data_IF_975710205451
#
_entry.id   IF_975710205451
#
_cell.length_a   1.000
_cell.length_b   1.000
_cell.length_c   1.000
_cell.angle_alpha   90.00
_cell.angle_beta   90.00
_cell.angle_gamma   90.00
#
_symmetry.space_group_name_H-M   'P 1'
#
loop_
_entity.id
_entity.type
_entity.pdbx_description
1 polymer ?
#
# COMPACT_ATOMS: atom_id res chain seq x y z
N UNK A 1 -24.12 13.94 18.51
CA UNK A 1 -23.54 12.89 18.92
C UNK A 1 -24.32 11.99 18.56
N UNK A 2 -25.08 11.34 19.00
CA UNK A 2 -25.90 10.12 18.42
C UNK A 2 -25.59 10.12 16.84
N UNK A 3 -25.87 11.05 16.06
CA UNK A 3 -26.08 11.10 14.36
C UNK A 3 -24.81 10.99 14.08
N UNK A 4 -23.50 11.17 14.50
CA UNK A 4 -22.21 10.79 14.44
C UNK A 4 -22.02 9.46 14.43
N UNK A 5 -22.47 8.99 16.08
CA UNK A 5 -21.93 7.47 15.82
C UNK A 5 -22.70 6.53 15.18
N UNK A 6 -23.90 7.10 14.44
CA UNK A 6 -24.66 6.09 13.65
C UNK A 6 -23.91 5.98 12.12
N UNK A 7 -23.74 7.73 11.59
CA UNK A 7 -22.85 7.65 10.77
C UNK A 7 -21.59 6.66 10.51
N UNK A 8 -20.68 6.94 11.46
CA UNK A 8 -19.54 6.36 11.61
C UNK A 8 -19.85 4.52 12.02
N UNK A 9 -20.81 4.24 12.66
CA UNK A 9 -21.33 2.80 12.40
C UNK A 9 -21.50 2.85 10.85
N UNK A 10 -22.17 3.01 10.54
CA UNK A 10 -22.67 3.10 8.77
C UNK A 10 -21.62 2.96 8.35
N UNK A 11 -20.29 3.59 8.13
CA UNK A 11 -19.30 4.15 7.35
C UNK A 11 -18.47 2.70 7.19
N UNK A 12 -17.80 2.81 8.60
CA UNK A 12 -17.09 1.95 9.06
C UNK A 12 -16.71 0.68 8.47
N UNK A 13 -18.04 -0.40 8.13
CA UNK A 13 -17.90 -1.42 7.40
C UNK A 13 -17.92 -1.41 5.87
N UNK A 14 -17.66 -0.11 5.49
CA UNK A 14 -17.63 0.17 3.74
C UNK A 14 -16.12 0.31 3.11
N UNK A 15 -15.70 -1.47 3.42
CA UNK A 15 -14.28 -1.66 3.14
C UNK A 15 -14.04 -1.17 1.42
N UNK A 16 -15.33 -1.38 0.77
CA UNK A 16 -14.86 -0.67 -0.59
C UNK A 16 -15.37 0.23 -1.33
N UNK A 17 -15.54 1.59 -0.30
CA UNK A 17 -16.29 2.68 -0.67
C UNK A 17 -17.68 2.77 -1.69
N UNK A 18 -18.42 1.20 -1.11
CA UNK A 18 -19.79 1.49 -2.16
C UNK A 18 -20.62 2.37 -1.62
N UNK A 19 -20.76 2.46 -0.26
CA UNK A 19 -21.91 3.51 0.79
C UNK A 19 -21.17 4.87 0.21
N UNK A 20 -20.16 5.02 0.19
CA UNK A 20 -19.52 6.58 -0.32
C UNK A 20 -19.40 7.18 -1.82
N UNK A 21 -20.44 6.18 -2.35
CA UNK A 21 -19.84 6.21 -4.31
C UNK A 21 -18.62 6.38 -4.89
N UNK A 22 -17.92 5.86 -4.68
CA UNK A 22 -16.25 5.21 -4.89
C UNK A 22 -15.61 4.31 -5.15
N UNK A 23 -16.45 2.72 -5.13
CA UNK A 23 -15.88 1.63 -5.20
C UNK A 23 -15.86 1.68 -7.08
N UNK A 24 -14.22 1.22 -6.78
CA UNK A 24 -14.01 1.04 -7.99
C UNK A 24 -12.43 0.14 -7.54
N UNK A 25 -12.42 -0.72 -9.05
CA UNK A 25 -11.38 -1.77 -9.74
C UNK A 25 -10.45 -1.63 -10.62
N UNK A 26 -9.36 -2.36 -10.48
CA UNK A 26 -8.57 -2.41 -11.84
C UNK A 26 -7.55 -3.59 -11.63
N UNK A 27 -7.43 -4.30 -12.97
CA UNK A 27 -6.96 -5.69 -12.96
C UNK A 27 -5.46 -5.32 -11.98
N UNK A 28 -4.78 -4.49 -12.29
CA UNK A 28 -3.44 -4.75 -11.80
C UNK A 28 -3.25 -4.90 -10.25
N UNK A 29 -4.24 -3.87 -9.59
CA UNK A 29 -4.53 -3.59 -8.00
C UNK A 29 -5.21 -4.32 -7.52
N UNK A 30 -6.35 -4.79 -8.41
CA UNK A 30 -7.30 -4.90 -7.34
C UNK A 30 -8.88 -3.80 -7.17
N UNK A 31 -9.41 -3.95 -6.13
CA UNK A 31 -10.40 -3.02 -5.81
C UNK A 31 -10.19 -1.93 -4.83
N UNK A 32 -10.67 -1.01 -4.98
CA UNK A 32 -10.51 0.03 -3.65
C UNK A 32 -10.59 -0.39 -2.26
N UNK A 33 -9.86 0.04 -1.32
CA UNK A 33 -9.51 -0.69 0.12
C UNK A 33 -9.92 0.69 0.78
N UNK A 34 -10.92 0.52 2.08
CA UNK A 34 -11.09 1.80 3.16
C UNK A 34 -10.84 0.91 4.17
N UNK A 35 -9.91 2.03 5.10
CA UNK A 35 -9.57 1.54 6.57
C UNK A 35 -10.03 2.50 7.38
N UNK A 36 -10.98 2.05 7.97
CA UNK A 36 -11.83 3.27 9.18
C UNK A 36 -11.10 2.81 10.85
N UNK A 37 -9.89 2.94 10.61
CA UNK A 37 -9.20 2.46 11.99
C UNK A 37 -8.47 3.35 12.91
N UNK A 38 -8.32 4.21 12.81
CA UNK A 38 -8.08 5.70 13.86
C UNK A 38 -9.18 6.73 14.32
N UNK A 39 -9.74 6.06 15.58
CA UNK A 39 -10.39 7.53 16.03
C UNK A 39 -9.78 7.98 17.22
N UNK A 40 -9.74 9.70 17.20
CA UNK A 40 -9.06 10.15 18.55
C UNK A 40 -10.18 11.17 18.82
N UNK A 41 -10.02 11.28 20.26
CA UNK A 41 -10.66 12.56 21.22
C UNK A 41 -9.65 13.79 21.30
N UNK A 42 -9.70 14.66 20.17
CA UNK A 42 -8.41 15.85 20.65
C UNK A 42 -9.51 17.38 20.27
N UNK A 43 -8.96 17.58 21.88
CA UNK A 43 -9.73 19.17 22.25
C UNK A 43 -11.06 19.10 22.35
N UNK A 44 -11.71 18.08 22.97
CA UNK A 44 -13.13 17.60 23.33
C UNK A 44 -14.15 17.52 22.06
N UNK A 45 -13.31 17.13 20.85
CA UNK A 45 -13.97 16.72 19.53
C UNK A 45 -13.63 15.43 19.34
N UNK A 46 -14.47 14.64 18.13
CA UNK A 46 -14.01 13.11 18.03
C UNK A 46 -13.66 13.06 16.64
N UNK A 47 -12.14 13.02 16.35
CA UNK A 47 -11.49 13.30 15.46
C UNK A 47 -11.17 11.67 14.45
N UNK A 48 -12.19 11.47 13.16
CA UNK A 48 -12.02 10.74 12.50
C UNK A 48 -10.81 10.53 11.17
N UNK A 49 -10.16 9.12 11.17
CA UNK A 49 -9.03 9.17 10.05
C UNK A 49 -8.96 7.98 9.57
N UNK A 50 -10.00 8.12 8.38
CA UNK A 50 -9.76 6.87 7.49
C UNK A 50 -8.57 7.20 6.09
N UNK A 51 -8.14 5.80 6.11
CA UNK A 51 -7.23 5.65 4.84
C UNK A 51 -7.92 5.07 3.86
N UNK A 52 -7.95 5.80 2.45
CA UNK A 52 -8.51 4.97 1.41
C UNK A 52 -7.78 4.78 0.70
N UNK A 53 -7.36 3.40 0.05
CA UNK A 53 -6.75 3.26 -1.17
C UNK A 53 -7.51 2.83 -2.25
N UNK A 54 -7.42 3.49 -3.00
CA UNK A 54 -7.59 3.08 -4.58
C UNK A 54 -7.05 2.77 -5.92
N UNK A 55 -7.14 2.07 -6.74
CA UNK A 55 -6.44 1.37 -7.41
C UNK A 55 -5.57 2.60 -8.24
N UNK A 56 -4.38 2.26 -8.84
CA UNK A 56 -3.70 3.38 -9.38
C UNK A 56 -4.03 3.57 -11.20
N UNK A 57 -4.76 2.71 -11.71
CA UNK A 57 -4.93 3.14 -12.81
C UNK A 57 -6.23 3.68 -12.69
N UNK A 58 -7.15 3.91 -11.44
CA UNK A 58 -8.51 4.38 -11.33
C UNK A 58 -9.16 5.88 -11.44
N UNK A 59 -9.82 6.35 -12.04
CA UNK A 59 -10.35 7.80 -11.89
C UNK A 59 -10.50 8.60 -11.28
N UNK A 60 -8.98 9.04 -10.66
CA UNK A 60 -8.72 9.93 -9.41
C UNK A 60 -9.47 11.20 -9.19
N UNK A 61 -9.85 11.70 -10.39
CA UNK A 61 -10.71 12.75 -9.97
C UNK A 61 -12.31 12.39 -9.77
N UNK A 62 -12.50 11.32 -9.82
CA UNK A 62 -13.78 10.79 -9.76
C UNK A 62 -13.87 10.28 -8.28
N UNK A 63 -12.79 9.24 -7.68
CA UNK A 63 -12.64 8.66 -6.71
C UNK A 63 -12.71 9.92 -5.47
N UNK A 64 -11.83 11.39 -5.42
CA UNK A 64 -11.51 12.51 -4.93
C UNK A 64 -12.71 12.99 -4.85
N UNK A 65 -13.50 13.35 -6.02
CA UNK A 65 -14.76 14.19 -5.33
C UNK A 65 -15.74 13.40 -5.17
N UNK A 66 -16.12 11.80 -4.77
CA UNK A 66 -16.81 11.16 -4.18
C UNK A 66 -16.25 11.05 -3.08
N UNK A 67 -15.65 11.54 -2.53
CA UNK A 67 -15.13 11.25 -0.76
C UNK A 67 -15.48 12.70 -0.47
N UNK A 68 -15.58 13.47 -1.00
CA UNK A 68 -15.56 14.82 -0.55
C UNK A 68 -16.87 15.12 -0.75
N UNK A 69 -18.05 14.83 -1.80
CA UNK A 69 -18.91 14.42 -1.53
C UNK A 69 -19.58 13.75 -0.52
N UNK A 70 -19.10 12.86 -0.26
CA UNK A 70 -19.33 11.89 0.96
C UNK A 70 -19.59 12.84 2.60
N UNK A 71 -18.22 13.21 2.52
CA UNK A 71 -17.85 13.87 3.85
C UNK A 71 -19.01 15.21 3.78
N UNK A 72 -19.65 16.01 2.72
CA UNK A 72 -20.15 17.13 2.59
C UNK A 72 -21.65 17.02 3.15
N UNK A 73 -22.18 15.50 2.63
CA UNK A 73 -23.56 14.71 3.11
C UNK A 73 -23.25 14.07 4.45
N UNK A 74 -22.06 14.22 5.11
CA UNK A 74 -21.85 13.56 6.89
C UNK A 74 -22.46 14.56 8.03
N UNK A 75 -22.78 14.00 8.72
CA UNK A 75 -22.52 15.09 9.79
C UNK A 75 -21.07 15.41 10.93
N UNK A 76 -20.26 15.44 9.87
CA UNK A 76 -18.96 15.27 10.77
C UNK A 76 -18.22 16.35 9.57
N UNK A 77 -17.66 17.65 9.72
CA UNK A 77 -16.67 18.54 9.77
C UNK A 77 -15.23 17.91 8.81
N UNK A 78 -15.18 18.24 7.11
CA UNK A 78 -14.11 17.69 6.65
C UNK A 78 -12.68 18.96 6.89
N UNK A 79 -11.91 18.13 8.00
CA UNK A 79 -10.60 19.42 8.65
C UNK A 79 -9.52 19.42 7.90
N UNK A 80 -9.38 18.33 7.48
CA UNK A 80 -8.10 18.19 6.52
C UNK A 80 -8.49 17.15 5.33
N UNK A 81 -7.80 17.18 4.27
CA UNK A 81 -7.42 16.31 2.99
C UNK A 81 -6.22 16.20 2.56
N UNK A 82 -5.84 15.03 2.64
CA UNK A 82 -4.54 14.68 1.73
C UNK A 82 -4.56 13.53 0.64
N UNK A 83 -3.69 13.70 -0.68
CA UNK A 83 -3.89 12.77 -1.35
C UNK A 83 -2.26 12.59 -1.86
N UNK A 84 -1.87 11.40 -2.03
CA UNK A 84 -1.05 11.24 -2.72
C UNK A 84 -1.44 10.20 -3.67
N UNK A 85 -0.52 10.70 -5.30
CA UNK A 85 -0.42 10.42 -6.68
C UNK A 85 -0.80 8.83 -6.87
N UNK A 86 -1.29 8.27 -7.44
CA UNK A 86 -0.44 7.05 -7.71
C UNK A 86 0.50 6.54 -8.48
N UNK A 87 0.87 5.71 -7.81
CA UNK A 87 2.56 5.15 -8.51
C UNK A 87 1.95 3.49 -8.81
N UNK A 88 2.52 3.36 -10.28
CA UNK A 88 2.26 1.84 -10.98
C UNK A 88 3.19 1.83 -11.66
N UNK A 89 4.08 0.62 -11.49
CA UNK A 89 5.70 0.25 -12.56
C UNK A 89 4.07 -0.63 -13.32
N UNK A 90 4.12 -0.46 -14.66
CA UNK A 90 3.76 -1.77 -15.35
C UNK A 90 4.90 -2.78 -15.40
N UNK A 91 3.91 -4.02 -15.83
CA UNK A 91 5.16 -5.53 -15.35
C UNK A 91 5.63 -5.31 -16.77
N UNK A 92 5.25 -5.06 -17.96
CA UNK A 92 5.69 -4.89 -19.58
C UNK A 92 7.54 -3.84 -19.33
N UNK A 93 7.52 -3.46 -17.91
CA UNK A 93 8.70 -2.85 -18.36
C UNK A 93 10.19 -3.72 -18.34
N UNK A 94 11.07 -3.23 -19.21
CA UNK A 94 12.02 -4.45 -19.39
C UNK A 94 12.83 -4.70 -17.82
N UNK A 95 13.29 -3.36 -16.92
CA UNK A 95 13.76 -3.23 -15.64
C UNK A 95 13.50 -4.29 -14.89
N UNK A 96 11.52 -3.47 -15.09
CA UNK A 96 10.90 -4.65 -13.51
C UNK A 96 10.90 -5.66 -14.15
N UNK A 97 10.95 -6.54 -15.31
CA UNK A 97 10.97 -7.91 -16.01
C UNK A 97 12.22 -8.44 -15.31
N UNK A 98 13.20 -7.51 -15.50
CA UNK A 98 14.97 -8.32 -15.23
C UNK A 98 14.37 -8.35 -13.68
N UNK A 99 14.03 -7.64 -12.63
CA UNK A 99 14.18 -7.52 -11.53
C UNK A 99 13.75 -8.87 -10.86
N UNK A 100 12.76 -9.16 -11.51
CA UNK A 100 11.46 -10.28 -10.96
C UNK A 100 12.40 -11.54 -11.47
N UNK A 101 12.53 -11.64 -12.53
CA UNK A 101 13.81 -12.72 -13.13
C UNK A 101 15.08 -13.02 -12.43
N UNK A 102 16.14 -11.59 -11.58
CA UNK A 102 16.76 -11.88 -10.63
C UNK A 102 16.42 -12.30 -9.48
N UNK A 103 15.14 -12.01 -8.93
CA UNK A 103 14.86 -12.81 -7.71
C UNK A 103 14.34 -13.81 -7.79
N UNK A 104 13.39 -14.62 -8.93
CA UNK A 104 13.26 -16.08 -8.74
C UNK A 104 14.64 -16.71 -8.86
N UNK A 105 15.36 -16.18 -9.65
CA UNK A 105 16.91 -16.99 -9.84
C UNK A 105 17.76 -16.89 -8.54
N UNK A 106 17.70 -15.91 -7.77
CA UNK A 106 18.66 -15.39 -6.75
C UNK A 106 18.36 -16.60 -5.73
N UNK A 107 17.04 -16.39 -5.25
CA UNK A 107 15.98 -17.16 -4.35
C UNK A 107 15.85 -18.66 -4.72
N UNK A 108 15.71 -18.85 -5.81
CA UNK A 108 15.35 -20.38 -5.99
C UNK A 108 13.61 -20.39 -5.92
N UNK A 109 12.92 -19.36 -6.54
CA UNK A 109 12.18 -19.58 -6.17
C UNK A 109 10.96 -18.69 -7.31
N UNK A 110 10.47 -19.60 -9.16
CA UNK A 110 10.18 -19.24 -9.82
C UNK A 110 9.14 -18.85 -9.57
N UNK A 111 8.24 -19.09 -8.78
CA UNK A 111 6.54 -18.44 -8.66
C UNK A 111 6.50 -17.18 -7.66
N UNK A 112 7.94 -16.26 -7.64
CA UNK A 112 7.84 -15.05 -7.01
C UNK A 112 6.93 -13.95 -8.17
N UNK A 113 5.61 -13.55 -7.43
CA UNK A 113 4.97 -12.22 -7.75
C UNK A 113 5.17 -11.25 -7.36
N UNK A 114 5.61 -10.03 -8.14
CA UNK A 114 5.71 -8.55 -7.65
C UNK A 114 4.37 -8.19 -6.32
N UNK A 115 4.65 -7.74 -5.62
CA UNK A 115 3.78 -7.12 -5.12
C UNK A 115 2.80 -6.26 -5.86
N UNK A 116 1.54 -6.23 -5.51
CA UNK A 116 0.41 -4.85 -6.18
C UNK A 116 0.21 -3.81 -5.55
N UNK A 117 0.86 -3.67 -3.95
CA UNK A 117 0.40 -2.81 -2.76
C UNK A 117 1.41 -2.52 -2.45
N UNK A 118 0.90 -1.35 -1.69
CA UNK A 118 2.48 -0.57 -0.92
C UNK A 118 2.93 0.68 -1.31
N UNK A 119 2.97 1.32 -0.22
CA UNK A 119 3.83 2.85 -0.93
C UNK A 119 5.56 2.37 -0.47
N UNK A 120 5.88 3.22 -1.32
CA UNK A 120 7.67 3.45 -0.67
C UNK A 120 7.78 4.94 -0.96
N UNK A 121 9.07 5.67 -0.79
CA UNK A 121 9.92 6.76 -0.84
C UNK A 121 10.07 6.40 -2.68
N UNK A 122 10.45 5.90 -3.41
CA UNK A 122 10.51 5.28 -5.16
C UNK A 122 8.95 6.51 -5.61
N UNK A 123 7.86 6.57 -4.91
CA UNK A 123 7.35 7.10 -5.74
C UNK A 123 7.41 8.55 -5.56
N UNK A 124 8.79 9.38 -4.89
CA UNK A 124 9.03 10.67 -4.69
C UNK A 124 10.19 10.98 -5.76
N UNK A 125 10.75 9.68 -6.30
CA UNK A 125 12.32 9.30 -7.71
C UNK A 125 11.63 9.26 -8.88
N UNK A 126 12.53 9.77 -9.52
CA UNK A 126 11.93 9.66 -10.80
C UNK A 126 12.30 8.33 -11.49
N UNK A 127 11.91 7.78 -12.47
CA UNK A 127 12.53 6.12 -12.83
C UNK A 127 12.73 5.51 -11.84
N UNK A 128 12.02 5.15 -10.88
CA UNK A 128 12.49 4.57 -9.46
C UNK A 128 11.81 3.15 -9.40
N UNK A 129 12.26 2.20 -9.16
CA UNK A 129 11.35 0.76 -8.98
C UNK A 129 11.84 0.18 -7.96
N UNK A 130 11.01 0.02 -6.72
CA UNK A 130 11.11 -0.08 -5.40
C UNK A 130 11.46 -1.87 -5.83
N UNK A 131 12.55 -2.38 -4.87
CA UNK A 131 12.79 -3.71 -4.91
C UNK A 131 13.25 -4.36 -3.56
N UNK A 132 12.95 -5.44 -3.38
CA UNK A 132 13.57 -6.20 -2.51
C UNK A 132 13.06 -6.09 -0.89
N UNK A 133 13.89 -6.07 0.74
CA UNK A 133 13.50 -6.11 1.35
C UNK A 133 13.21 -7.50 1.96
N UNK A 134 12.02 -8.31 1.50
CA UNK A 134 11.37 -9.31 1.99
C UNK A 134 10.97 -10.27 1.10
N UNK A 135 11.83 -11.29 1.73
CA UNK A 135 11.86 -12.96 1.27
C UNK A 135 10.41 -13.60 1.04
N UNK A 136 9.76 -13.84 0.19
CA UNK A 136 8.72 -14.34 0.22
C UNK A 136 8.91 -15.98 0.96
N UNK A 137 7.87 -16.20 1.61
CA UNK A 137 7.57 -17.28 2.30
C UNK A 137 8.36 -17.51 3.14
N UNK A 138 9.27 -16.55 3.75
CA UNK A 138 10.44 -17.04 4.85
C UNK A 138 9.34 -16.93 6.21
N UNK A 139 10.08 -17.77 7.08
CA UNK A 139 9.47 -18.43 8.35
C UNK A 139 9.23 -16.74 9.28
N UNK A 140 8.36 -16.14 10.07
CA UNK A 140 8.71 -15.21 11.12
C UNK A 140 9.42 -15.69 12.41
N UNK A 141 10.26 -15.59 12.91
CA UNK A 141 11.13 -16.19 14.36
C UNK A 141 10.29 -15.93 15.77
N UNK A 142 9.39 -15.38 15.04
CA UNK A 142 8.56 -14.75 16.51
C UNK A 142 6.91 -15.00 16.34
N UNK A 143 6.67 -15.39 15.33
CA UNK A 143 5.30 -15.36 15.10
C UNK A 143 4.87 -14.53 14.58
N UNK A 144 3.09 -13.95 14.36
CA UNK A 144 2.67 -13.07 13.57
C UNK A 144 2.54 -11.80 14.59
N UNK A 145 2.83 -12.46 16.46
CA UNK A 145 2.23 -11.16 17.35
C UNK A 145 2.99 -10.36 17.28
N UNK A 146 4.37 -10.82 17.04
CA UNK A 146 5.86 -10.02 17.52
C UNK A 146 6.73 -9.80 16.37
N UNK A 147 7.28 -8.82 16.52
CA UNK A 147 8.46 -8.18 15.49
C UNK A 147 8.05 -7.93 14.25
N UNK A 148 6.93 -7.88 13.98
CA UNK A 148 6.71 -7.69 12.53
C UNK A 148 6.85 -6.13 12.08
N UNK A 149 6.58 -5.76 10.52
CA UNK A 149 6.79 -4.60 10.41
C UNK A 149 6.26 -3.64 10.92
N UNK A 150 6.48 -2.05 11.27
CA UNK A 150 6.40 -0.95 11.84
C UNK A 150 5.68 -1.46 13.44
N UNK A 151 6.04 -2.34 13.97
CA UNK A 151 6.01 -2.91 15.13
C UNK A 151 6.79 -1.84 16.24
N UNK A 152 7.03 -1.82 17.47
CA UNK A 152 7.82 -1.52 18.34
C UNK A 152 9.00 -2.10 18.75
N UNK A 153 8.79 -3.47 18.53
CA UNK A 153 9.64 -4.49 18.66
C UNK A 153 10.28 -5.19 17.00
N UNK A 154 10.20 -4.70 16.19
CA UNK A 154 10.54 -4.74 14.73
C UNK A 154 11.94 -5.15 14.77
N UNK A 155 12.24 -6.54 14.51
CA UNK A 155 13.49 -7.12 14.19
C UNK A 155 13.91 -7.28 12.04
N UNK A 156 15.37 -6.98 12.20
CA UNK A 156 15.82 -7.63 11.20
C UNK A 156 16.82 -8.98 11.12
N UNK A 157 16.20 -9.87 10.52
CA UNK A 157 16.59 -11.28 10.41
C UNK A 157 17.93 -11.02 9.23
N UNK A 158 18.99 -11.47 10.33
CA UNK A 158 20.43 -10.99 9.41
C UNK A 158 20.64 -12.22 8.16
N UNK A 159 20.19 -14.00 8.40
CA UNK A 159 20.10 -14.44 7.20
C UNK A 159 19.11 -14.15 6.34
N UNK A 160 18.23 -13.28 6.30
CA UNK A 160 17.52 -12.80 5.07
C UNK A 160 17.72 -11.18 4.54
N UNK A 161 18.85 -10.91 5.39
CA UNK A 161 19.51 -9.29 4.97
C UNK A 161 20.83 -9.83 4.00
N UNK A 162 21.32 -11.04 4.00
CA UNK A 162 22.64 -11.73 3.66
C UNK A 162 21.71 -11.76 2.03
N UNK A 163 20.78 -12.42 2.37
CA UNK A 163 20.14 -13.13 0.70
C UNK A 163 19.95 -11.96 0.20
N UNK A 164 18.92 -10.85 0.81
CA UNK A 164 18.92 -9.39 0.05
C UNK A 164 20.07 -9.16 -0.46
N UNK A 165 21.01 -8.94 0.10
CA UNK A 165 22.18 -8.26 -0.40
C UNK A 165 22.73 -9.08 -1.81
N UNK A 166 22.77 -10.52 -2.22
CA UNK A 166 23.30 -11.22 -3.09
C UNK A 166 22.29 -11.03 -3.92
N UNK A 167 20.68 -10.86 -3.73
CA UNK A 167 20.01 -10.15 -4.64
C UNK A 167 19.71 -9.10 -5.41
N UNK A 168 20.61 -7.95 -4.73
CA UNK A 168 20.70 -6.88 -4.82
C UNK A 168 21.56 -6.51 -6.07
N UNK A 169 23.36 -6.98 -4.99
CA UNK A 169 24.34 -7.26 -6.23
C UNK A 169 24.16 -7.65 -7.55
N UNK A 170 23.80 -8.83 -7.48
CA UNK A 170 23.06 -9.52 -9.14
C UNK A 170 22.26 -8.20 -9.93
N UNK A 171 21.33 -7.98 -9.23
CA UNK A 171 19.87 -7.13 -9.42
C UNK A 171 21.43 -5.72 -10.51
N UNK A 172 22.23 -5.35 -9.07
CA UNK A 172 22.48 -3.94 -10.31
C UNK A 172 23.79 -4.51 -11.30
N UNK A 173 24.34 -5.39 -11.35
CA UNK A 173 25.14 -6.06 -12.40
C UNK A 173 24.04 -6.25 -13.81
N UNK A 174 23.32 -6.92 -13.50
CA UNK A 174 22.28 -7.49 -15.10
C UNK A 174 21.47 -5.95 -15.26
N UNK A 175 21.38 -4.99 -14.43
CA UNK A 175 20.81 -3.58 -15.11
C UNK A 175 21.96 -3.06 -15.65
N UNK A 176 23.15 -3.01 -15.32
CA UNK A 176 23.88 -2.58 -16.02
C UNK A 176 24.67 -2.93 -17.16
N UNK A 177 23.86 -4.15 -17.29
CA UNK A 177 24.21 -4.58 -18.55
C UNK A 177 23.22 -4.39 -20.07
N UNK A 178 21.57 -3.59 -19.46
CA UNK A 178 20.71 -3.57 -19.90
C UNK A 178 20.75 -1.73 -20.39
N UNK A 179 21.68 -1.01 -20.26
CA UNK A 179 22.18 0.48 -20.22
C UNK A 179 22.82 0.47 -21.46
#
# INVERSE_FOLDING_TARGET
GQEVLNWMAEISDDYRGEKMGIACNDEPNGPLRCSFNMIRMEDGRICFYPDIRYPSLADQDKVLSGIKAAWEASPMELESFSNLDPFYISLDNPFAQKLIEVARDALEQPDIEPLKDGGTYARRLPNAIPYGATVPGRVRLFGFAKGGAHQADEYCDIPNLLLNMRVYVRALIELDQML
#
